data_IF_583849805652
#
_entry.id   IF_583849805652
#
_cell.length_a   1.000
_cell.length_b   1.000
_cell.length_c   1.000
_cell.angle_alpha   90.00
_cell.angle_beta   90.00
_cell.angle_gamma   90.00
#
_symmetry.space_group_name_H-M   'P 1'
#
loop_
_entity.id
_entity.type
_entity.pdbx_description
1 polymer ?
#
# COMPACT_ATOMS: atom_id res chain seq x y z
N UNK A 1 -19.47 29.57 13.92
CA UNK A 1 -18.17 29.88 13.09
C UNK A 1 -18.42 30.76 11.73
N UNK A 2 -18.38 31.63 11.25
CA UNK A 2 -18.56 32.25 9.70
C UNK A 2 -17.65 31.69 8.97
N UNK A 3 -17.73 30.42 8.05
CA UNK A 3 -17.26 29.68 7.63
C UNK A 3 -16.92 30.48 6.22
N UNK A 4 -17.54 31.42 6.01
CA UNK A 4 -17.30 32.19 4.54
C UNK A 4 -15.88 32.92 4.67
N UNK A 5 -15.96 33.29 5.80
CA UNK A 5 -14.58 34.23 6.04
C UNK A 5 -13.37 33.38 6.55
N UNK A 6 -13.52 32.53 6.40
CA UNK A 6 -12.52 31.00 6.96
C UNK A 6 -12.22 30.67 5.36
N UNK A 7 -13.13 30.56 4.36
CA UNK A 7 -12.67 30.53 2.79
C UNK A 7 -11.91 31.74 2.30
N UNK A 8 -12.63 32.96 2.62
CA UNK A 8 -12.04 34.17 2.05
C UNK A 8 -10.17 34.24 2.70
N UNK A 9 -10.12 33.94 4.30
CA UNK A 9 -8.70 34.11 4.93
C UNK A 9 -7.86 33.17 4.26
N UNK A 10 -8.59 31.87 4.20
CA UNK A 10 -7.58 30.83 3.23
C UNK A 10 -7.36 31.02 2.09
N UNK A 11 -8.17 31.82 0.98
CA UNK A 11 -8.26 31.86 -0.12
C UNK A 11 -6.89 33.06 -0.27
N UNK A 12 -7.24 34.73 0.19
CA UNK A 12 -5.99 35.29 0.59
C UNK A 12 -4.51 35.19 0.98
N UNK A 13 -4.41 33.59 1.58
CA UNK A 13 -3.26 32.70 1.91
C UNK A 13 -3.19 33.18 3.21
N UNK A 14 -4.05 33.52 4.02
CA UNK A 14 -3.92 33.88 5.74
C UNK A 14 -3.69 32.45 6.39
N UNK A 15 -3.17 32.40 7.55
CA UNK A 15 -2.81 31.06 7.92
C UNK A 15 -4.18 31.04 9.56
N UNK A 16 -4.81 29.14 8.87
CA UNK A 16 -5.75 29.53 9.82
C UNK A 16 -5.39 28.79 11.06
N UNK A 17 -6.10 29.14 12.40
CA UNK A 17 -5.48 28.96 13.63
C UNK A 17 -5.75 27.23 14.33
N UNK A 18 -5.28 27.08 14.37
CA UNK A 18 -5.88 25.23 15.07
C UNK A 18 -7.14 25.19 15.54
N UNK A 19 -7.85 26.04 16.44
CA UNK A 19 -9.56 25.83 16.58
C UNK A 19 -9.94 25.91 15.66
N UNK A 20 -9.62 27.03 14.86
CA UNK A 20 -10.87 27.18 13.36
C UNK A 20 -10.55 25.87 12.57
N UNK A 21 -9.66 25.07 12.46
CA UNK A 21 -9.42 23.76 11.50
C UNK A 21 -9.66 22.77 12.73
N UNK A 22 -10.41 22.70 13.49
CA UNK A 22 -10.69 21.54 14.38
C UNK A 22 -12.29 22.05 14.52
N UNK A 23 -12.96 23.12 14.60
CA UNK A 23 -13.83 23.45 14.24
C UNK A 23 -14.64 23.23 13.10
N UNK A 24 -14.05 24.02 12.02
CA UNK A 24 -14.19 23.14 10.55
C UNK A 24 -14.26 21.81 10.66
N UNK A 25 -13.27 21.01 10.76
CA UNK A 25 -13.56 19.30 10.39
C UNK A 25 -14.75 19.17 11.26
N UNK A 26 -14.79 19.24 12.34
CA UNK A 26 -16.22 18.59 13.43
C UNK A 26 -17.62 19.71 12.59
N UNK A 27 -17.72 20.63 12.52
CA UNK A 27 -18.73 21.19 11.76
C UNK A 27 -18.84 20.55 10.55
N UNK A 28 -18.30 20.25 9.45
CA UNK A 28 -18.87 19.63 8.76
C UNK A 28 -18.42 18.24 8.82
N UNK A 29 -18.19 17.48 9.32
CA UNK A 29 -18.06 16.20 9.42
C UNK A 29 -19.90 15.65 10.31
N UNK A 30 -19.90 16.92 11.10
CA UNK A 30 -22.14 16.50 11.81
C UNK A 30 -22.57 17.57 10.46
N UNK A 31 -22.27 17.51 9.46
CA UNK A 31 -23.37 18.03 8.26
C UNK A 31 -23.68 19.65 8.49
N UNK A 32 -23.06 20.43 9.00
CA UNK A 32 -23.43 21.52 9.61
C UNK A 32 -22.82 22.83 8.17
N UNK A 33 -21.73 22.17 7.56
CA UNK A 33 -21.26 22.92 6.09
C UNK A 33 -21.69 21.43 4.91
N UNK A 34 -22.22 23.02 3.89
CA UNK A 34 -22.59 22.34 2.57
C UNK A 34 -20.94 21.66 2.38
N UNK A 35 -21.11 20.99 1.31
CA UNK A 35 -20.12 20.42 0.33
C UNK A 35 -19.76 21.38 -0.47
N UNK A 36 -20.82 22.04 -1.34
CA UNK A 36 -19.62 22.89 -2.26
C UNK A 36 -18.72 23.81 -1.14
N UNK A 37 -19.37 24.39 0.03
CA UNK A 37 -18.35 25.67 0.69
C UNK A 37 -16.94 24.53 1.13
N UNK A 38 -17.15 23.75 1.58
CA UNK A 38 -16.04 22.67 1.70
C UNK A 38 -15.31 22.44 0.65
N UNK A 39 -15.66 21.72 -0.42
CA UNK A 39 -15.50 22.04 -2.04
C UNK A 39 -14.19 23.35 -2.05
N UNK A 40 -14.67 24.36 -1.19
CA UNK A 40 -14.16 26.16 -1.85
C UNK A 40 -13.26 26.08 -1.09
N UNK A 41 -13.08 25.54 0.24
CA UNK A 41 -12.24 25.80 0.93
C UNK A 41 -10.72 24.29 0.68
N UNK A 42 -11.17 23.11 0.21
CA UNK A 42 -10.20 22.16 -0.22
C UNK A 42 -9.62 22.77 -1.89
N UNK A 43 -10.50 23.64 -2.49
CA UNK A 43 -9.61 24.19 -3.68
C UNK A 43 -8.61 25.40 -2.71
N UNK A 44 -9.12 26.38 -2.00
CA UNK A 44 -8.25 27.17 -1.44
C UNK A 44 -6.93 26.58 -1.12
N UNK A 45 -7.25 25.88 0.24
CA UNK A 45 -5.87 24.86 0.82
C UNK A 45 -5.35 24.53 -0.89
N UNK A 46 -5.67 23.94 -1.73
CA UNK A 46 -5.14 23.59 -2.74
C UNK A 46 -3.93 24.64 -3.32
N UNK A 47 -4.52 25.33 -3.48
CA UNK A 47 -3.60 26.59 -4.28
C UNK A 47 -2.73 27.45 -3.16
N UNK A 48 -3.16 27.27 -2.37
CA UNK A 48 -2.51 28.05 -0.87
C UNK A 48 -1.58 27.36 -0.19
N UNK A 49 -1.77 25.92 -0.13
CA UNK A 49 -1.45 24.99 0.96
C UNK A 49 -1.67 25.23 1.94
N UNK A 50 -1.08 24.56 3.16
CA UNK A 50 -0.96 24.66 4.55
C UNK A 50 0.39 24.29 4.86
N UNK A 51 0.96 25.48 5.84
CA UNK A 51 1.97 24.73 7.07
C UNK A 51 1.90 24.12 7.88
N UNK A 52 3.01 23.87 8.69
CA UNK A 52 2.91 22.50 8.78
C UNK A 52 2.00 22.36 10.34
N UNK A 53 1.54 23.53 10.60
CA UNK A 53 0.86 23.55 12.13
C UNK A 53 -0.79 23.25 11.87
N UNK A 54 -1.08 23.79 10.70
CA UNK A 54 -2.26 23.71 9.81
C UNK A 54 -2.36 22.27 9.69
N UNK A 55 -1.14 21.83 8.64
CA UNK A 55 -1.43 20.25 8.28
C UNK A 55 -1.64 19.41 9.83
N UNK A 56 -0.39 19.82 10.79
CA UNK A 56 -0.90 18.88 12.39
C UNK A 56 -2.89 19.12 12.75
N UNK A 57 -3.02 20.32 12.70
CA UNK A 57 -4.43 20.49 13.50
C UNK A 57 -5.38 19.87 12.47
N UNK A 58 -5.16 19.74 11.25
CA UNK A 58 -6.16 18.74 10.23
C UNK A 58 -6.15 17.74 10.64
N UNK A 59 -4.89 17.08 10.52
CA UNK A 59 -4.94 15.34 10.44
C UNK A 59 -5.15 14.85 12.03
N UNK A 60 -4.95 15.83 13.23
CA UNK A 60 -5.88 15.49 14.62
C UNK A 60 -6.56 15.77 14.86
N UNK A 61 -7.57 16.83 14.16
CA UNK A 61 -9.07 17.14 13.99
C UNK A 61 -9.70 15.81 13.16
N UNK A 62 -9.22 15.40 12.21
CA UNK A 62 -9.64 14.08 11.33
C UNK A 62 -9.50 12.81 12.31
N UNK A 63 -8.25 12.76 12.50
CA UNK A 63 -8.43 11.63 13.67
C UNK A 63 -9.35 11.75 14.86
N UNK A 64 -9.60 12.72 15.49
CA UNK A 64 -10.45 12.68 16.91
C UNK A 64 -11.68 12.83 16.48
N UNK A 65 -12.32 13.01 14.81
CA UNK A 65 -13.83 13.12 14.25
C UNK A 65 -14.45 12.10 14.56
N UNK A 66 -13.38 10.47 15.43
CA UNK A 66 -14.53 9.39 15.39
C UNK A 66 -13.36 8.30 16.37
N UNK A 67 -13.48 7.08 16.37
CA UNK A 67 -13.19 6.20 17.03
C UNK A 67 -11.34 6.03 17.02
N UNK A 68 -10.38 6.00 18.34
CA UNK A 68 -9.21 5.47 18.01
C UNK A 68 -9.32 4.03 18.66
N UNK A 69 -8.37 3.23 17.92
CA UNK A 69 -8.23 1.95 18.59
C UNK A 69 -7.72 2.01 20.12
N UNK A 70 -8.01 1.74 20.53
CA UNK A 70 -7.39 1.35 22.09
C UNK A 70 -6.69 -0.04 22.34
N UNK A 71 -6.06 -0.52 22.57
CA UNK A 71 -4.93 -1.80 22.82
C UNK A 71 -5.15 -1.76 24.46
N UNK A 72 -5.21 -3.30 24.72
CA UNK A 72 -4.83 -3.44 26.27
C UNK A 72 -3.23 -3.58 26.67
N UNK A 73 -2.82 -3.08 27.63
CA UNK A 73 -1.16 -3.23 27.98
C UNK A 73 -0.89 -4.34 27.11
N UNK A 74 0.35 -4.78 26.45
CA UNK A 74 1.19 -5.40 26.55
C UNK A 74 2.79 -4.82 25.85
N UNK A 75 3.44 -5.35 25.95
CA UNK A 75 4.86 -5.49 25.65
C UNK A 75 5.22 -5.38 24.11
N UNK A 76 4.32 -5.97 23.38
CA UNK A 76 4.68 -6.61 21.46
C UNK A 76 4.23 -4.76 21.37
N UNK A 77 5.46 -4.49 20.49
CA UNK A 77 5.05 -2.94 19.93
C UNK A 77 3.79 -2.92 19.13
N UNK A 78 2.90 -1.84 18.54
CA UNK A 78 2.01 -1.69 17.57
C UNK A 78 3.20 -1.00 16.79
N UNK A 79 2.92 -1.82 15.03
CA UNK A 79 3.16 -1.43 14.07
C UNK A 79 2.60 -1.39 12.76
N UNK A 80 2.80 -0.37 12.15
CA UNK A 80 2.18 -0.65 10.67
C UNK A 80 2.65 -0.15 9.67
N UNK A 81 2.51 -0.37 8.42
CA UNK A 81 2.78 -0.47 6.73
C UNK A 81 2.11 0.64 5.97
N UNK A 82 2.20 1.95 5.61
CA UNK A 82 1.35 2.45 4.60
C UNK A 82 2.13 2.45 3.15
N UNK A 83 1.41 2.20 2.36
CA UNK A 83 2.03 2.97 0.82
C UNK A 83 1.21 3.67 0.46
N UNK A 84 1.41 4.38 -0.61
CA UNK A 84 0.84 5.31 -1.85
C UNK A 84 0.13 4.75 -2.69
N UNK A 85 0.32 3.43 -2.55
CA UNK A 85 -0.04 3.00 -3.78
C UNK A 85 0.50 2.57 -5.02
N UNK A 86 0.22 1.47 -6.17
CA UNK A 86 0.92 0.94 -6.92
C UNK A 86 0.74 0.23 -7.81
N UNK A 87 1.28 -0.51 -8.74
CA UNK A 87 1.11 -1.29 -9.80
C UNK A 87 1.62 -2.80 -9.10
N UNK A 88 0.40 -3.84 -8.79
CA UNK A 88 0.90 -5.16 -8.20
C UNK A 88 1.71 -4.83 -6.63
N UNK A 89 1.37 -3.80 -6.18
CA UNK A 89 1.61 -3.80 -4.88
C UNK A 89 0.95 -4.22 -3.61
N UNK A 90 1.23 -5.33 -3.40
CA UNK A 90 0.79 -6.30 -2.42
C UNK A 90 1.93 -7.09 -1.17
N UNK A 91 2.35 -5.67 -1.01
CA UNK A 91 3.31 -5.66 0.26
C UNK A 91 2.77 -6.06 1.92
N UNK A 92 1.72 -5.35 1.82
CA UNK A 92 1.19 -5.36 3.16
C UNK A 92 0.28 -7.08 3.59
N UNK A 93 -0.05 -7.90 1.91
CA UNK A 93 -0.12 -9.07 2.47
C UNK A 93 0.60 -10.20 3.38
N UNK A 94 2.24 -10.18 2.67
CA UNK A 94 2.81 -10.94 3.23
C UNK A 94 2.99 -10.32 4.69
N UNK A 95 3.59 -8.77 4.72
CA UNK A 95 4.43 -8.33 5.68
C UNK A 95 3.78 -8.42 7.12
N UNK A 96 2.35 -7.90 7.27
CA UNK A 96 1.43 -8.02 8.41
C UNK A 96 1.48 -9.72 8.70
N UNK A 97 1.24 -10.55 8.14
CA UNK A 97 1.97 -12.07 9.07
C UNK A 97 3.12 -12.41 9.63
N UNK A 98 3.76 -11.77 8.49
CA UNK A 98 5.27 -11.22 8.88
C UNK A 98 5.77 -10.64 10.31
N UNK A 99 5.45 -9.51 10.42
CA UNK A 99 5.33 -8.50 11.42
C UNK A 99 4.79 -9.45 12.89
N UNK A 100 4.00 -10.47 12.59
CA UNK A 100 3.22 -10.84 14.12
C UNK A 100 4.13 -12.20 14.43
N UNK A 101 4.72 -12.36 13.42
CA UNK A 101 5.63 -13.79 13.84
C UNK A 101 7.04 -13.36 14.31
N UNK A 102 7.42 -12.30 14.16
CA UNK A 102 8.77 -10.98 14.87
C UNK A 102 8.31 -10.29 16.07
N UNK A 103 6.99 -10.80 16.85
CA UNK A 103 6.46 -10.23 17.71
C UNK A 103 5.92 -8.82 18.13
N UNK A 104 5.66 -8.65 16.62
CA UNK A 104 5.00 -7.43 16.70
C UNK A 104 3.41 -7.75 16.77
N UNK A 105 2.48 -6.31 17.02
CA UNK A 105 1.18 -6.07 16.63
C UNK A 105 0.81 -5.21 15.56
N UNK A 106 -0.35 -5.87 14.62
CA UNK A 106 -0.24 -5.08 13.08
C UNK A 106 -1.55 -4.85 13.00
N UNK A 107 -2.21 -3.60 13.39
CA UNK A 107 -3.63 -3.28 13.13
C UNK A 107 -3.77 -2.78 11.64
N UNK A 108 -3.35 -3.27 10.73
CA UNK A 108 -3.71 -2.76 9.51
C UNK A 108 -4.98 -2.71 8.87
N UNK A 109 -5.38 -1.11 8.70
CA UNK A 109 -6.32 -0.58 8.32
C UNK A 109 -6.00 0.00 6.47
N UNK A 110 -6.40 -0.72 5.60
CA UNK A 110 -5.84 -0.67 4.54
C UNK A 110 -7.27 -0.03 3.63
N UNK A 111 -6.96 0.29 2.51
CA UNK A 111 -7.60 1.24 1.62
C UNK A 111 -8.40 0.16 0.11
N UNK A 112 -9.28 0.53 -0.16
CA UNK A 112 -9.35 -0.14 -1.87
C UNK A 112 -8.85 0.39 -2.73
N UNK A 113 -8.39 0.00 -3.77
CA UNK A 113 -7.60 1.16 -5.15
C UNK A 113 -9.03 1.70 -5.79
N UNK A 114 -7.84 2.83 -6.16
CA UNK A 114 -8.55 4.07 -7.08
C UNK A 114 -8.04 4.06 -8.43
N UNK A 115 -8.42 4.44 -9.66
CA UNK A 115 -8.07 4.70 -10.52
C UNK A 115 -7.36 3.36 -11.35
N UNK A 116 -6.38 3.38 -11.65
CA UNK A 116 -4.98 2.32 -11.93
C UNK A 116 -4.77 1.40 -10.96
N UNK A 117 -4.46 1.46 -9.55
CA UNK A 117 -3.91 0.78 -8.35
C UNK A 117 -4.80 -0.36 -8.39
N UNK A 118 -4.72 -1.57 -7.82
CA UNK A 118 -5.73 -2.30 -6.96
C UNK A 118 -5.28 -1.79 -5.70
N UNK A 119 -6.52 -1.78 -4.81
CA UNK A 119 -5.99 -1.97 -3.53
C UNK A 119 -5.94 -3.25 -2.64
N UNK A 120 -5.73 -2.76 -1.34
CA UNK A 120 -5.24 -3.95 -0.51
C UNK A 120 -6.57 -5.04 -0.14
N UNK A 121 -7.55 -4.33 0.07
CA UNK A 121 -8.86 -4.78 0.23
C UNK A 121 -9.44 -6.11 -0.77
N UNK A 122 -9.48 -5.17 -2.09
CA UNK A 122 -10.44 -5.63 -3.13
C UNK A 122 -9.44 -6.96 -3.43
N UNK A 123 -8.28 -7.00 -3.19
CA UNK A 123 -7.19 -8.14 -3.11
C UNK A 123 -7.99 -9.02 -2.50
N UNK A 124 -7.81 -8.57 -0.91
CA UNK A 124 -8.66 -9.73 0.52
C UNK A 124 -10.36 -10.40 -0.32
N UNK A 125 -10.80 -9.28 -1.08
CA UNK A 125 -12.28 -9.58 -1.18
C UNK A 125 -12.61 -10.87 -2.12
N UNK A 126 -11.07 -11.07 -3.14
CA UNK A 126 -10.61 -12.25 -4.27
C UNK A 126 -11.06 -13.53 -3.42
N UNK A 127 -10.56 -13.56 -1.75
CA UNK A 127 -10.57 -14.49 -1.30
C UNK A 127 -12.11 -15.32 -0.71
N UNK A 128 -12.35 -16.47 -0.60
CA UNK A 128 -13.74 -16.73 -0.34
C UNK A 128 -14.13 -16.41 1.17
N UNK A 129 -15.00 -16.30 1.11
CA UNK A 129 -15.73 -15.73 2.84
C UNK A 129 -14.85 -14.91 3.31
N UNK A 130 -13.69 -14.01 3.38
CA UNK A 130 -13.14 -13.16 3.89
C UNK A 130 -13.92 -12.32 4.06
N UNK A 131 -13.39 -11.66 4.97
CA UNK A 131 -14.52 -10.35 5.63
C UNK A 131 -13.50 -8.91 5.66
N UNK A 132 -13.56 -7.97 4.87
CA UNK A 132 -12.45 -7.14 5.26
C UNK A 132 -12.88 -5.55 5.81
N UNK A 133 -14.26 -6.15 6.14
CA UNK A 133 -15.09 -5.09 7.43
C UNK A 133 -15.51 -5.62 8.74
N UNK A 134 -14.43 -5.29 9.81
CA UNK A 134 -14.22 -5.61 11.72
C UNK A 134 -14.99 -4.61 12.20
N UNK A 135 -15.90 -4.48 13.39
CA UNK A 135 -16.10 -3.69 14.04
C UNK A 135 -14.55 -3.42 15.24
N UNK A 136 -14.54 -2.32 15.72
CA UNK A 136 -13.58 -1.83 16.20
C UNK A 136 -12.89 -2.54 17.37
N UNK A 137 -13.91 -2.74 18.34
CA UNK A 137 -13.88 -4.34 19.57
C UNK A 137 -13.00 -5.88 18.70
N UNK A 138 -13.35 -6.35 17.17
CA UNK A 138 -12.91 -7.08 16.70
C UNK A 138 -11.80 -7.20 16.34
N UNK A 139 -11.50 -6.07 15.81
CA UNK A 139 -10.09 -5.46 15.32
C UNK A 139 -9.19 -5.87 16.38
N UNK A 140 -9.33 -5.05 17.33
CA UNK A 140 -8.60 -5.16 18.88
C UNK A 140 -8.55 -6.75 19.54
N UNK A 141 -9.64 -7.18 19.53
CA UNK A 141 -9.67 -8.60 19.74
C UNK A 141 -8.67 -9.72 19.11
N UNK A 142 -8.93 -9.44 18.01
CA UNK A 142 -8.05 -10.20 17.29
C UNK A 142 -6.82 -9.82 17.13
N UNK A 143 -6.17 -8.62 17.22
CA UNK A 143 -4.99 -8.43 16.92
C UNK A 143 -4.61 -8.45 18.40
N UNK A 144 -4.77 -8.74 19.76
CA UNK A 144 -4.55 -9.20 20.82
C UNK A 144 -4.26 -10.82 20.70
N UNK A 145 -5.15 -11.95 20.17
CA UNK A 145 -5.13 -13.19 19.91
C UNK A 145 -4.02 -13.64 18.83
N UNK A 146 -4.14 -12.91 18.16
CA UNK A 146 -3.11 -13.77 16.45
C UNK A 146 -2.09 -12.76 16.15
N UNK A 147 -1.88 -11.49 16.37
CA UNK A 147 -0.69 -10.79 16.59
C UNK A 147 -1.36 -9.55 15.09
N UNK A 148 -1.85 -10.22 14.41
CA UNK A 148 -2.70 -9.29 13.23
C UNK A 148 -3.98 -9.20 12.69
N UNK A 149 -4.06 -7.73 11.80
CA UNK A 149 -5.44 -8.03 11.37
C UNK A 149 -5.11 -6.87 9.65
N UNK A 150 -6.18 -7.54 8.95
CA UNK A 150 -5.50 -6.46 7.90
C UNK A 150 -7.60 -6.01 7.31
N UNK A 151 -8.08 -4.80 7.86
CA UNK A 151 -9.14 -4.55 7.28
C UNK A 151 -9.18 -3.23 6.91
N UNK A 152 -10.60 -3.19 6.15
CA UNK A 152 -10.70 -1.57 5.97
C UNK A 152 -11.01 -0.47 7.33
N UNK A 153 -11.12 0.80 7.07
CA UNK A 153 -11.85 2.00 7.62
C UNK A 153 -13.49 1.22 8.04
N UNK A 154 -13.52 1.47 9.41
CA UNK A 154 -14.52 1.62 10.09
C UNK A 154 -15.51 2.45 9.75
N UNK A 155 -17.22 2.44 9.89
CA UNK A 155 -17.51 3.95 9.75
C UNK A 155 -17.52 4.81 10.78
N UNK A 156 -17.21 4.60 11.56
CA UNK A 156 -16.99 5.27 13.29
C UNK A 156 -15.22 5.72 13.35
N UNK A 157 -14.45 5.20 12.12
CA UNK A 157 -13.19 5.63 12.62
C UNK A 157 -12.95 6.60 11.63
N UNK A 158 -12.24 8.36 11.82
CA UNK A 158 -12.03 8.89 11.26
C UNK A 158 -12.88 9.31 10.05
N UNK A 159 -14.56 9.29 10.44
CA UNK A 159 -15.24 9.65 9.59
C UNK A 159 -15.20 11.06 8.67
N UNK A 160 -14.36 11.87 9.50
CA UNK A 160 -14.05 13.50 8.48
C UNK A 160 -13.45 12.52 6.96
N UNK A 161 -12.61 12.31 7.10
CA UNK A 161 -11.57 11.61 5.94
C UNK A 161 -12.53 10.95 4.71
N UNK A 162 -13.32 10.39 5.45
CA UNK A 162 -14.02 9.58 4.46
C UNK A 162 -15.04 10.69 3.63
N UNK A 163 -15.40 11.72 4.38
CA UNK A 163 -16.19 12.64 3.86
C UNK A 163 -15.37 13.52 3.04
N UNK A 164 -14.32 14.19 3.71
CA UNK A 164 -13.06 15.21 2.68
C UNK A 164 -12.76 14.46 1.65
N UNK A 165 -12.69 13.12 1.73
CA UNK A 165 -11.64 12.14 0.50
C UNK A 165 -12.56 12.43 -0.71
N UNK A 166 -13.87 12.28 -0.55
CA UNK A 166 -15.12 12.39 -1.37
C UNK A 166 -14.94 13.21 -2.22
N UNK A 167 -15.39 14.23 -1.32
CA UNK A 167 -14.89 15.96 -2.17
C UNK A 167 -13.41 16.16 -3.06
N UNK A 168 -12.50 15.59 -2.03
CA UNK A 168 -11.27 15.70 -3.13
C UNK A 168 -11.16 15.03 -4.14
N UNK A 169 -11.82 14.08 -4.45
CA UNK A 169 -12.17 13.13 -5.87
C UNK A 169 -12.78 14.06 -6.68
N UNK A 170 -13.84 14.28 -6.09
CA UNK A 170 -15.32 14.88 -7.38
C UNK A 170 -14.33 16.47 -7.26
N UNK A 171 -13.72 17.09 -6.57
CA UNK A 171 -13.15 18.18 -7.16
C UNK A 171 -11.73 18.73 -7.59
N UNK A 172 -11.01 17.66 -7.64
CA UNK A 172 -9.75 17.36 -8.44
C UNK A 172 -8.54 18.28 -7.49
N UNK A 173 -8.90 18.21 -6.31
CA UNK A 173 -8.03 18.38 -5.04
C UNK A 173 -7.32 17.02 -4.45
N UNK A 174 -7.32 15.82 -4.75
CA UNK A 174 -6.17 15.03 -4.50
C UNK A 174 -5.24 14.85 -4.70
N UNK A 175 -4.57 15.78 -5.83
CA UNK A 175 -3.03 15.85 -5.83
C UNK A 175 -2.54 17.01 -4.83
N UNK A 176 -2.63 17.51 -3.64
CA UNK A 176 -1.98 18.22 -2.56
C UNK A 176 -1.62 17.31 -1.41
N UNK A 177 -0.18 17.76 -1.47
CA UNK A 177 0.78 16.89 -0.40
C UNK A 177 0.09 17.67 0.89
N UNK A 178 -0.26 18.37 1.60
CA UNK A 178 -1.00 18.29 3.28
C UNK A 178 -1.86 17.45 2.80
N UNK A 179 -3.01 17.95 2.11
CA UNK A 179 -4.63 16.46 2.51
C UNK A 179 -3.68 15.48 1.97
N UNK A 180 -3.00 15.25 1.27
CA UNK A 180 -2.67 13.26 0.88
C UNK A 180 -1.48 13.25 2.33
N UNK A 181 -0.98 14.16 3.01
CA UNK A 181 -0.44 14.17 3.98
C UNK A 181 -1.52 13.65 5.55
N UNK A 182 -2.15 14.38 5.39
CA UNK A 182 -3.63 14.49 6.80
C UNK A 182 -4.06 13.14 6.85
N UNK A 183 -4.63 13.25 5.57
CA UNK A 183 -5.53 11.81 5.03
C UNK A 183 -5.13 10.18 5.46
N UNK A 184 -3.49 10.17 5.15
CA UNK A 184 -2.91 8.90 5.42
C UNK A 184 -2.40 8.87 6.65
N UNK A 185 -1.92 10.22 7.10
CA UNK A 185 -1.78 10.21 8.67
C UNK A 185 -2.56 10.34 9.69
N UNK A 186 -4.22 10.88 9.74
CA UNK A 186 -5.29 10.42 10.79
C UNK A 186 -5.55 9.44 10.99
N UNK A 187 -5.23 8.30 9.51
CA UNK A 187 -6.16 6.83 9.86
C UNK A 187 -5.06 6.36 10.65
N UNK A 188 -3.55 6.51 10.27
CA UNK A 188 -2.56 5.64 11.14
C UNK A 188 -2.24 5.81 12.49
N UNK A 189 -2.46 7.28 12.73
CA UNK A 189 -2.67 7.86 13.78
C UNK A 189 -4.15 7.47 14.95
N UNK A 190 -4.65 7.14 14.08
CA UNK A 190 -6.11 6.30 14.98
C UNK A 190 -6.00 4.72 14.89
N UNK A 191 -4.95 4.41 14.44
CA UNK A 191 -3.80 2.95 14.99
C UNK A 191 -3.44 3.11 16.21
N UNK A 192 -3.06 4.09 16.80
CA UNK A 192 -2.74 4.08 17.66
C UNK A 192 -0.80 3.51 18.25
N UNK A 193 0.20 3.52 16.93
CA UNK A 193 1.22 3.14 16.49
C UNK A 193 2.46 3.79 17.63
N UNK A 194 3.19 2.45 18.00
CA UNK A 194 4.36 2.76 18.23
C UNK A 194 5.41 3.03 17.13
N UNK A 195 5.46 2.66 15.87
CA UNK A 195 6.15 2.63 14.78
C UNK A 195 5.62 2.61 13.60
N UNK A 196 5.93 3.65 12.34
CA UNK A 196 5.09 3.42 11.28
C UNK A 196 6.80 3.58 9.84
N UNK A 197 6.10 2.92 8.91
CA UNK A 197 6.51 2.40 7.57
C UNK A 197 6.29 3.05 6.67
N UNK A 198 6.64 3.92 6.16
CA UNK A 198 5.75 4.28 4.48
C UNK A 198 6.03 4.26 3.44
N UNK A 199 5.90 3.30 2.68
CA UNK A 199 6.26 3.29 1.28
C UNK A 199 5.74 4.21 0.48
N UNK A 200 6.54 5.20 0.11
CA UNK A 200 5.95 6.58 -1.09
C UNK A 200 6.90 5.74 -2.67
N UNK A 201 5.65 5.66 -3.08
CA UNK A 201 5.94 5.31 -4.50
C UNK A 201 5.84 6.33 -5.47
N UNK A 202 6.46 6.86 -6.29
CA UNK A 202 7.06 7.60 -7.77
C UNK A 202 7.36 6.49 -8.95
N UNK A 203 7.27 7.34 -10.02
CA UNK A 203 7.01 6.95 -11.29
C UNK A 203 5.94 7.09 -12.11
N UNK A 204 5.71 6.30 -13.52
CA UNK A 204 4.73 6.50 -14.19
C UNK A 204 3.39 5.60 -14.12
N UNK A 205 3.39 4.68 -12.59
CA UNK A 205 2.11 4.56 -12.36
C UNK A 205 2.23 5.05 -10.75
N UNK A 206 2.64 5.61 -10.43
CA UNK A 206 2.23 6.59 -9.00
C UNK A 206 1.41 7.97 -8.63
N UNK A 207 1.10 7.94 -7.85
CA UNK A 207 0.67 9.76 -7.83
C UNK A 207 1.26 10.60 -7.53
N UNK A 208 3.29 10.09 -6.99
CA UNK A 208 4.07 10.79 -7.65
C UNK A 208 4.61 10.96 -8.87
N UNK A 209 4.68 11.73 -9.87
CA UNK A 209 5.62 11.33 -11.50
C UNK A 209 6.76 11.29 -11.01
N UNK A 210 7.44 11.92 -10.34
CA UNK A 210 9.10 11.83 -10.18
C UNK A 210 9.13 11.84 -8.83
N UNK A 211 10.65 11.32 -8.35
CA UNK A 211 11.64 11.42 -7.36
C UNK A 211 11.15 12.34 -6.21
N UNK A 212 11.60 13.37 -7.03
CA UNK A 212 11.59 15.19 -6.31
C UNK A 212 9.77 15.03 -5.56
N UNK A 213 9.11 14.55 -6.41
CA UNK A 213 7.63 14.96 -5.46
C UNK A 213 7.49 14.04 -4.70
N UNK A 214 7.85 12.56 -4.78
CA UNK A 214 8.09 11.79 -3.63
C UNK A 214 8.37 11.92 -2.78
N UNK A 215 9.61 12.73 -2.63
CA UNK A 215 10.65 12.83 -1.58
C UNK A 215 10.39 13.95 -0.99
N UNK A 216 8.98 14.77 -1.57
CA UNK A 216 8.65 16.36 -0.80
C UNK A 216 7.15 15.51 0.06
N UNK A 217 7.08 14.49 -0.45
CA UNK A 217 5.62 14.32 0.02
C UNK A 217 5.78 13.32 1.45
N UNK A 218 7.07 12.15 1.13
CA UNK A 218 7.97 11.84 1.98
C UNK A 218 8.50 12.64 3.27
N UNK A 219 8.77 13.54 3.19
CA UNK A 219 9.42 14.57 3.83
C UNK A 219 8.23 15.07 5.15
N UNK A 220 7.45 15.85 4.08
CA UNK A 220 6.03 15.93 4.97
C UNK A 220 5.42 15.22 6.09
N UNK A 221 5.29 13.84 5.38
CA UNK A 221 4.10 12.15 6.26
C UNK A 221 5.07 12.29 7.32
N UNK A 222 6.90 11.85 7.29
CA UNK A 222 7.70 11.65 8.26
C UNK A 222 7.62 12.76 9.09
N UNK A 223 7.90 14.21 8.76
CA UNK A 223 7.43 15.02 9.89
C UNK A 223 6.24 15.62 10.69
N UNK A 224 5.13 14.92 9.97
CA UNK A 224 4.08 14.77 10.66
C UNK A 224 4.04 13.70 11.18
N UNK A 225 4.12 12.48 10.82
CA UNK A 225 4.18 11.05 11.96
C UNK A 225 5.15 11.39 13.36
N UNK A 226 6.52 11.52 13.57
CA UNK A 226 7.44 12.12 14.17
C UNK A 226 6.42 13.15 15.35
N UNK A 227 6.66 14.15 14.84
CA UNK A 227 5.66 15.44 15.68
C UNK A 227 4.13 15.07 16.36
N UNK A 228 3.44 14.10 15.80
CA UNK A 228 2.59 13.18 16.99
C UNK A 228 3.09 11.90 17.49
N UNK A 229 3.79 12.19 17.64
CA UNK A 229 4.12 10.71 18.69
C UNK A 229 4.68 9.89 18.17
N UNK A 230 4.21 9.21 16.69
CA UNK A 230 4.59 8.06 15.97
C UNK A 230 6.07 8.55 15.18
N UNK A 231 6.98 7.55 15.72
CA UNK A 231 8.53 7.45 15.15
C UNK A 231 7.83 6.40 13.52
N UNK A 232 8.29 7.63 12.36
CA UNK A 232 7.93 7.42 10.85
C UNK A 232 9.02 7.29 9.93
N UNK A 233 9.35 6.28 9.59
CA UNK A 233 10.27 6.21 8.31
C UNK A 233 9.31 6.11 7.35
N UNK A 234 10.05 6.54 5.81
CA UNK A 234 9.37 6.72 4.47
C UNK A 234 10.66 5.95 3.25
N UNK A 235 10.33 4.98 3.00
CA UNK A 235 11.14 4.47 1.51
C UNK A 235 10.53 4.66 0.43
N UNK A 236 11.31 5.42 -0.34
CA UNK A 236 11.15 6.02 -1.79
C UNK A 236 11.12 4.94 -2.84
N UNK A 237 10.41 4.06 -3.09
CA UNK A 237 10.63 3.05 -4.08
C UNK A 237 9.77 3.49 -5.51
N UNK A 238 11.02 2.33 -6.89
CA UNK A 238 10.47 2.92 -8.17
C UNK A 238 9.22 2.38 -8.59
N UNK A 239 8.14 2.79 -9.01
CA UNK A 239 6.82 2.09 -9.19
C UNK A 239 6.83 2.60 -11.35
N UNK A 240 7.78 2.45 -12.14
CA UNK A 240 7.88 2.80 -13.50
C UNK A 240 7.70 1.35 -14.25
N UNK A 241 8.60 0.15 -12.67
CA UNK A 241 7.96 -1.39 -13.26
C UNK A 241 7.04 -1.60 -12.42
N UNK A 242 5.83 -2.51 -12.37
CA UNK A 242 4.73 -3.47 -11.54
C UNK A 242 5.91 -4.01 -10.29
N UNK A 243 5.57 -4.21 -8.78
CA UNK A 243 6.29 -4.69 -8.09
C UNK A 243 6.04 -6.22 -8.24
N UNK A 244 6.63 -7.33 -8.11
CA UNK A 244 6.21 -8.49 -8.22
C UNK A 244 6.26 -9.18 -9.68
N UNK A 245 5.90 -10.00 -9.89
CA UNK A 245 5.22 -10.92 -11.34
C UNK A 245 3.96 -10.92 -11.90
N UNK A 246 3.09 -10.51 -10.74
CA UNK A 246 2.08 -10.23 -11.31
C UNK A 246 0.97 -9.19 -10.49
N UNK A 247 0.17 -8.69 -11.07
CA UNK A 247 -0.82 -7.69 -10.91
C UNK A 247 -2.39 -8.27 -11.33
N UNK A 248 -3.33 -7.83 -10.24
CA UNK A 248 -4.32 -8.08 -10.21
C UNK A 248 -4.87 -8.79 -9.44
N UNK A 249 -6.43 -8.31 -8.78
CA UNK A 249 -6.02 -9.15 -7.37
C UNK A 249 -6.01 -10.49 -6.97
N UNK A 250 -6.72 -11.33 -7.41
CA UNK A 250 -6.49 -12.84 -7.29
C UNK A 250 -5.30 -13.59 -7.32
N UNK A 251 -4.20 -12.96 -8.46
CA UNK A 251 -3.03 -13.12 -9.52
C UNK A 251 -1.86 -12.45 -7.81
N UNK A 252 -2.16 -11.44 -7.25
CA UNK A 252 -1.29 -10.51 -6.15
C UNK A 252 -1.72 -11.23 -4.72
N UNK A 253 -2.84 -12.26 -4.59
CA UNK A 253 -2.85 -13.18 -3.16
C UNK A 253 -2.06 -14.55 -3.84
N UNK A 254 -2.63 -15.19 -4.95
CA UNK A 254 -1.27 -15.87 -5.18
C UNK A 254 -0.17 -15.85 -5.12
N UNK A 255 0.61 -14.29 -5.15
CA UNK A 255 2.29 -14.30 -5.40
C UNK A 255 2.41 -13.91 -3.89
N UNK A 256 1.72 -13.53 -2.78
CA UNK A 256 1.35 -12.70 -1.97
C UNK A 256 1.75 -14.72 -0.97
N UNK A 257 1.01 -15.36 -1.09
CA UNK A 257 1.17 -16.80 -0.90
C UNK A 257 2.29 -17.21 -0.96
N UNK A 258 2.92 -17.34 -2.45
CA UNK A 258 4.52 -17.61 -2.81
C UNK A 258 4.93 -16.79 -2.40
N UNK A 259 5.26 -15.70 -2.06
CA UNK A 259 6.37 -15.10 -0.98
C UNK A 259 6.24 -15.47 -0.07
N UNK A 260 5.47 -15.79 1.16
CA UNK A 260 5.07 -16.66 2.61
C UNK A 260 5.90 -18.38 2.37
N UNK A 261 6.10 -18.52 1.40
CA UNK A 261 6.56 -20.00 1.09
C UNK A 261 7.58 -19.92 1.43
N UNK A 262 8.65 -21.20 2.22
CA UNK A 262 10.28 -21.15 2.10
C UNK A 262 10.71 -21.37 1.52
N UNK A 263 11.78 -20.66 1.48
CA UNK A 263 12.62 -20.81 -0.16
C UNK A 263 12.22 -20.25 -1.38
N UNK A 264 11.19 -19.24 -1.14
CA UNK A 264 10.05 -18.53 -2.48
C UNK A 264 12.14 -17.57 -3.15
N UNK A 265 12.90 -17.28 -1.87
CA UNK A 265 13.72 -15.79 -2.53
C UNK A 265 15.41 -16.70 -3.09
N UNK A 266 15.13 -17.63 -2.84
CA UNK A 266 16.62 -18.24 -3.83
C UNK A 266 16.46 -18.50 -4.83
N UNK A 267 17.17 -18.13 -5.62
CA UNK A 267 17.32 -18.27 -7.03
C UNK A 267 18.61 -19.74 -7.82
N UNK A 268 17.16 -20.83 -7.45
CA UNK A 268 17.92 -22.39 -8.09
C UNK A 268 18.52 -21.81 -9.30
N UNK A 269 19.70 -21.94 -9.37
CA UNK A 269 20.52 -22.17 -11.12
C UNK A 269 19.59 -22.61 -11.69
N UNK A 270 19.35 -22.50 -13.15
CA UNK A 270 18.91 -23.44 -14.27
C UNK A 270 19.27 -24.71 -14.54
N UNK A 271 19.02 -25.58 -14.01
CA UNK A 271 19.69 -26.87 -13.80
C UNK A 271 19.90 -27.24 -15.99
N UNK A 272 20.99 -26.85 -16.34
CA UNK A 272 21.57 -27.34 -17.44
C UNK A 272 20.86 -28.80 -18.32
N UNK A 273 20.49 -28.34 -19.01
CA UNK A 273 19.81 -29.69 -20.42
C UNK A 273 18.27 -29.66 -20.04
N UNK A 274 17.65 -28.61 -20.02
CA UNK A 274 15.92 -29.21 -20.53
C UNK A 274 15.48 -28.70 -21.56
N UNK A 275 14.57 -29.41 -22.24
CA UNK A 275 14.38 -28.83 -24.12
C UNK A 275 13.53 -27.82 -23.72
N UNK A 276 12.94 -26.75 -24.81
CA UNK A 276 12.61 -25.47 -25.13
C UNK A 276 10.78 -26.33 -25.09
N UNK A 277 9.98 -25.74 -23.78
CA UNK A 277 8.73 -26.00 -23.90
C UNK A 277 8.14 -26.45 -22.69
N UNK A 278 9.24 -26.91 -21.74
CA UNK A 278 8.77 -27.05 -20.46
C UNK A 278 8.31 -25.88 -19.41
N UNK A 279 7.10 -26.23 -19.16
CA UNK A 279 6.58 -24.79 -18.13
C UNK A 279 7.51 -24.04 -17.37
N UNK A 280 7.81 -23.18 -17.54
CA UNK A 280 8.42 -22.21 -16.77
C UNK A 280 8.65 -22.48 -15.12
N UNK A 281 9.27 -22.88 -14.69
CA UNK A 281 9.87 -23.33 -13.34
C UNK A 281 9.15 -21.72 -12.81
N UNK A 282 8.55 -21.13 -11.39
CA UNK A 282 8.05 -20.14 -11.00
C UNK A 282 9.65 -19.23 -10.82
N UNK A 283 9.08 -18.14 -11.56
CA UNK A 283 10.66 -17.23 -11.55
C UNK A 283 11.11 -16.27 -10.00
N UNK A 284 11.42 -16.41 -9.98
CA UNK A 284 12.49 -15.90 -8.13
C UNK A 284 11.13 -14.18 -7.93
N UNK A 285 10.34 -14.40 -6.73
CA UNK A 285 9.60 -13.08 -6.45
C UNK A 285 10.68 -12.56 -5.59
N UNK A 286 11.95 -11.72 -6.38
CA UNK A 286 12.82 -11.01 -5.39
C UNK A 286 12.29 -10.12 -5.13
N UNK A 287 11.77 -8.94 -5.83
CA UNK A 287 11.65 -7.22 -5.77
C UNK A 287 10.70 -7.11 -4.48
N UNK A 288 9.45 -8.68 -4.67
CA UNK A 288 8.37 -8.19 -3.66
C UNK A 288 8.81 -8.69 -2.00
N UNK A 289 9.49 -10.10 -2.13
CA UNK A 289 10.43 -10.95 -1.19
C UNK A 289 11.39 -9.65 0.08
N UNK A 290 11.89 -8.78 -0.99
CA UNK A 290 12.81 -7.84 -0.59
C UNK A 290 12.12 -6.70 0.21
N UNK A 291 11.36 -6.31 -0.44
CA UNK A 291 10.84 -5.05 0.32
C UNK A 291 9.97 -5.66 1.60
N UNK A 292 9.36 -6.18 1.13
CA UNK A 292 8.74 -6.95 2.47
C UNK A 292 9.56 -6.77 3.79
N UNK A 293 10.80 -7.72 3.42
CA UNK A 293 11.94 -7.52 4.15
C UNK A 293 12.86 -6.38 4.66
N UNK A 294 12.61 -5.33 3.92
CA UNK A 294 13.14 -3.93 4.29
C UNK A 294 12.12 -2.95 4.88
N UNK A 295 11.09 -3.58 4.72
CA UNK A 295 9.40 -2.83 5.64
C UNK A 295 9.79 -3.47 6.98
N UNK A 296 9.86 -4.60 6.89
CA UNK A 296 9.71 -5.40 8.48
C UNK A 296 11.30 -5.15 9.44
N UNK A 297 12.43 -4.89 8.88
CA UNK A 297 13.48 -4.47 9.17
C UNK A 297 13.62 -3.07 9.29
N UNK A 298 12.78 -2.37 8.85
CA UNK A 298 12.94 -0.53 9.08
C UNK A 298 11.81 -0.62 10.68
N UNK A 299 11.02 -1.42 10.99
CA UNK A 299 9.98 -1.63 12.07
C UNK A 299 10.41 -1.88 13.55
N UNK A 300 11.63 -3.25 12.93
CA UNK A 300 12.39 -3.66 14.31
C UNK A 300 13.43 -3.23 14.63
N UNK A 301 13.78 -1.93 13.87
CA UNK A 301 15.13 -1.12 14.35
C UNK A 301 14.52 0.05 14.87
N UNK A 302 13.57 0.95 14.23
CA UNK A 302 12.63 1.87 15.27
C UNK A 302 12.03 1.60 16.24
N UNK A 303 11.75 0.13 16.53
CA UNK A 303 10.99 -0.49 17.96
C UNK A 303 12.05 -1.01 18.79
N UNK A 304 13.47 -0.68 18.14
CA UNK A 304 14.78 -1.16 18.93
C UNK A 304 15.05 -2.66 19.75
N UNK A 305 14.26 -3.15 18.59
CA UNK A 305 14.06 -4.81 18.41
C UNK A 305 15.23 -5.07 18.09
N UNK A 306 15.80 -4.49 16.69
CA UNK A 306 17.25 -4.90 16.52
C UNK A 306 17.89 -3.28 16.55
N UNK A 307 19.79 -3.54 16.54
CA UNK A 307 20.25 -2.32 16.40
C UNK A 307 20.65 -2.10 15.09
N UNK A 308 20.91 -2.88 14.63
CA UNK A 308 21.00 -2.41 12.60
C UNK A 308 20.56 -2.92 11.81
N UNK A 309 20.11 -2.45 10.59
CA UNK A 309 19.50 -2.64 9.41
C UNK A 309 19.87 -4.00 8.93
N UNK A 310 21.08 -4.59 9.10
CA UNK A 310 21.60 -5.67 8.42
C UNK A 310 21.13 -6.58 9.41
N UNK A 311 21.28 -6.87 11.01
CA UNK A 311 21.04 -7.67 11.91
C UNK A 311 19.18 -7.94 11.49
N UNK A 312 18.75 -6.96 11.02
CA UNK A 312 16.80 -6.45 11.08
C UNK A 312 16.31 -7.44 9.96
N UNK A 313 17.21 -6.94 8.85
CA UNK A 313 16.96 -8.25 7.65
C UNK A 313 16.85 -9.82 7.68
N UNK A 314 18.28 -9.86 8.11
CA UNK A 314 18.58 -11.04 8.86
C UNK A 314 17.79 -12.07 8.99
N UNK A 315 16.97 -11.25 10.97
CA UNK A 315 16.27 -11.64 11.19
C UNK A 315 14.88 -12.14 10.65
N UNK A 316 14.43 -11.15 9.73
CA UNK A 316 13.31 -11.07 9.00
C UNK A 316 12.78 -12.08 7.40
N UNK A 317 14.35 -12.35 7.17
CA UNK A 317 14.48 -13.24 6.38
C UNK A 317 14.37 -14.54 6.89
N UNK A 318 15.15 -14.78 8.33
CA UNK A 318 15.04 -16.00 8.74
C UNK A 318 13.47 -16.21 9.08
N UNK A 319 13.07 -15.63 9.44
CA UNK A 319 11.39 -15.58 10.02
C UNK A 319 10.47 -15.94 9.06
N UNK A 320 10.79 -15.54 7.58
CA UNK A 320 10.10 -16.01 6.29
C UNK A 320 10.36 -17.23 6.14
N UNK A 321 12.10 -17.78 6.27
CA UNK A 321 11.93 -19.21 5.68
C UNK A 321 11.68 -20.33 6.68
N UNK A 322 11.20 -19.90 7.86
CA UNK A 322 10.54 -20.87 8.63
C UNK A 322 8.71 -21.10 8.91
N UNK A 323 8.41 -20.57 7.45
CA UNK A 323 7.20 -21.01 7.14
C UNK A 323 6.04 -20.85 8.32
N UNK A 324 6.37 -20.16 9.33
CA UNK A 324 5.71 -19.61 10.63
C UNK A 324 4.81 -18.36 9.86
N UNK A 325 5.27 -17.45 9.03
CA UNK A 325 4.69 -16.45 8.75
C UNK A 325 3.30 -16.88 8.06
N UNK A 326 3.45 -18.03 6.66
CA UNK A 326 2.62 -18.71 5.96
C UNK A 326 1.49 -19.40 6.82
N UNK A 327 1.59 -19.82 7.69
CA UNK A 327 0.51 -20.54 8.94
C UNK A 327 -0.15 -19.08 9.45
N UNK A 328 0.80 -18.25 10.10
CA UNK A 328 0.07 -17.17 10.22
C UNK A 328 -1.07 -16.04 9.58
N UNK A 329 -0.87 -16.52 8.67
CA UNK A 329 -1.21 -16.05 7.44
C UNK A 329 -2.78 -16.60 6.94
N UNK A 330 -2.19 -17.90 7.38
CA UNK A 330 -3.58 -19.14 7.48
C UNK A 330 -4.46 -18.46 8.84
N UNK A 331 -3.93 -18.41 9.72
CA UNK A 331 -4.38 -17.90 11.18
C UNK A 331 -5.50 -16.63 11.08
N UNK A 332 -4.68 -15.72 10.50
CA UNK A 332 -5.89 -14.83 9.65
C UNK A 332 -7.16 -14.72 8.75
N UNK A 333 -6.69 -15.65 7.77
CA UNK A 333 -7.51 -15.76 6.79
C UNK A 333 -8.88 -16.32 7.71
N UNK A 334 -8.81 -17.43 8.49
CA UNK A 334 -9.56 -18.13 9.35
C UNK A 334 -10.45 -16.94 10.48
N UNK A 335 -9.65 -15.95 11.10
CA UNK A 335 -9.56 -15.23 12.39
C UNK A 335 -11.06 -13.68 11.57
N UNK A 336 -10.38 -14.30 9.83
CA UNK A 336 -11.84 -13.05 9.25
C UNK A 336 -12.52 -13.80 8.51
N UNK A 337 -13.02 -15.04 8.51
CA UNK A 337 -14.42 -15.29 8.11
C UNK A 337 -14.06 -16.32 6.90
N UNK A 338 -12.71 -16.63 6.20
CA UNK A 338 -12.24 -17.23 5.13
C UNK A 338 -12.38 -18.84 4.95
N UNK A 339 -12.78 -19.39 3.99
CA UNK A 339 -13.19 -20.43 3.70
C UNK A 339 -11.83 -21.30 3.44
N UNK A 340 -10.90 -21.68 4.06
CA UNK A 340 -9.97 -22.22 3.33
C UNK A 340 -10.18 -23.31 2.85
N UNK A 341 -10.69 -24.34 2.66
CA UNK A 341 -10.77 -25.53 1.94
C UNK A 341 -10.69 -24.54 0.21
N UNK A 342 -12.04 -23.55 0.26
CA UNK A 342 -12.42 -22.57 -1.11
C UNK A 342 -11.33 -21.96 -1.34
N UNK A 343 -10.83 -21.43 -0.81
CA UNK A 343 -9.07 -20.57 -0.44
C UNK A 343 -8.25 -21.46 -1.52
N UNK A 344 -7.99 -23.25 -0.70
CA UNK A 344 -6.73 -23.98 -1.25
C UNK A 344 -7.42 -24.50 -2.72
N UNK A 345 -8.43 -24.49 -2.27
CA UNK A 345 -9.03 -25.16 -4.22
C UNK A 345 -8.60 -24.21 -5.21
N UNK A 346 -8.79 -22.91 -4.81
CA UNK A 346 -8.69 -21.50 -5.74
C UNK A 346 -7.57 -21.37 -6.11
N UNK A 347 -6.49 -21.25 -4.70
CA UNK A 347 -5.04 -21.47 -5.01
C UNK A 347 -4.04 -22.39 -6.19
N UNK A 348 -4.49 -23.45 -6.16
CA UNK A 348 -4.21 -24.89 -6.80
C UNK A 348 -4.55 -24.82 -8.12
N UNK A 349 -5.48 -24.28 -8.58
CA UNK A 349 -6.18 -23.65 -10.02
C UNK A 349 -4.58 -22.47 -10.43
N UNK A 350 -4.33 -22.74 -11.79
CA UNK A 350 -3.45 -21.84 -12.78
C UNK A 350 -3.73 -21.17 -13.38
N UNK A 351 -5.51 -20.88 -13.46
CA UNK A 351 -6.06 -19.35 -13.49
C UNK A 351 -7.46 -19.61 -13.39
N UNK A 352 -8.14 -18.88 -12.57
CA UNK A 352 -9.54 -18.68 -12.27
C UNK A 352 -10.39 -17.57 -13.08
N UNK A 353 -9.81 -17.17 -14.47
CA UNK A 353 -10.17 -16.38 -15.65
C UNK A 353 -10.92 -17.29 -16.43
N UNK A 354 -11.61 -16.67 -17.35
CA UNK A 354 -12.32 -17.76 -18.71
C UNK A 354 -11.32 -17.91 -19.14
N UNK A 355 -10.34 -17.26 -19.80
CA UNK A 355 -9.69 -16.84 -20.81
C UNK A 355 -7.54 -16.85 -20.71
N UNK A 356 -7.14 -17.28 -20.91
CA UNK A 356 -5.50 -16.98 -20.79
C UNK A 356 -4.81 -16.60 -21.88
N UNK A 357 -4.23 -15.76 -22.15
CA UNK A 357 -3.50 -15.57 -23.44
C UNK A 357 -1.87 -15.15 -23.32
N UNK A 358 -0.86 -15.91 -23.66
CA UNK A 358 0.38 -14.90 -23.77
C UNK A 358 0.86 -13.63 -24.51
N UNK A 359 1.57 -13.60 -23.98
CA UNK A 359 1.98 -11.82 -24.63
C UNK A 359 3.79 -12.32 -24.99
N UNK A 360 3.92 -12.29 -26.40
CA UNK A 360 5.23 -12.82 -27.03
C UNK A 360 6.25 -11.66 -27.36
N UNK A 361 7.08 -12.25 -27.22
CA UNK A 361 8.58 -10.94 -27.62
C UNK A 361 8.49 -11.23 -29.36
N UNK A 362 8.53 -10.05 -29.98
CA UNK A 362 8.55 -9.83 -31.66
C UNK A 362 9.95 -10.20 -31.76
N UNK A 363 11.10 -9.55 -30.74
CA UNK A 363 12.66 -10.18 -31.13
C UNK A 363 12.89 -10.50 -29.80
N UNK A 364 14.15 -11.28 -30.08
CA UNK A 364 15.31 -11.31 -28.99
C UNK A 364 16.03 -10.05 -28.28
N UNK A 365 16.07 -10.44 -26.85
CA UNK A 365 16.76 -9.05 -26.48
C UNK A 365 17.15 -8.75 -24.83
N UNK A 366 17.25 -7.98 -24.29
CA UNK A 366 16.98 -7.53 -22.81
C UNK A 366 15.62 -6.81 -22.78
N UNK A 367 15.35 -7.17 -21.73
CA UNK A 367 13.87 -5.93 -21.47
C UNK A 367 14.66 -4.95 -20.82
N UNK A 368 14.06 -3.79 -21.62
CA UNK A 368 14.68 -2.41 -20.86
C UNK A 368 13.78 -1.68 -20.29
N UNK A 369 12.13 -2.13 -20.53
CA UNK A 369 10.90 -1.35 -20.10
C UNK A 369 10.32 -2.74 -19.57
N UNK A 370 9.13 -2.36 -18.19
CA UNK A 370 8.15 -3.24 -18.64
C UNK A 370 7.29 -1.93 -17.85
N UNK A 371 6.50 -1.26 -18.65
CA UNK A 371 5.58 0.13 -17.84
C UNK A 371 4.51 -0.49 -16.77
N UNK A 372 5.05 0.02 -16.02
CA UNK A 372 4.02 -0.40 -14.99
C UNK A 372 2.31 0.25 -15.42
N UNK A 373 2.46 1.31 -15.94
CA UNK A 373 0.90 1.94 -15.96
C UNK A 373 0.34 1.42 -17.42
N UNK A 374 0.66 1.27 -18.51
CA UNK A 374 -0.21 0.47 -19.18
C UNK A 374 -0.72 -0.77 -18.79
N UNK A 375 0.42 -1.40 -17.86
CA UNK A 375 0.15 -2.71 -17.08
C UNK A 375 -1.16 -2.72 -16.40
N UNK A 376 -1.66 -1.47 -15.69
CA UNK A 376 -2.21 -1.06 -14.16
C UNK A 376 -3.57 -0.27 -15.37
N UNK A 377 -3.71 0.38 -16.54
CA UNK A 377 -4.63 0.75 -17.29
C UNK A 377 -5.40 -0.31 -17.90
N UNK A 378 -4.55 -1.91 -18.68
CA UNK A 378 -5.17 -2.98 -19.39
C UNK A 378 -5.82 -3.77 -18.29
N UNK A 379 -4.95 -3.19 -16.96
CA UNK A 379 -5.96 -4.66 -16.50
C UNK A 379 -7.05 -3.84 -15.52
N UNK A 380 -6.99 -2.80 -15.49
CA UNK A 380 -8.50 -1.86 -14.93
C UNK A 380 -9.02 -2.08 -16.28
N UNK A 381 -9.23 -1.88 -17.18
CA UNK A 381 -10.23 -1.52 -18.41
C UNK A 381 -10.70 -3.22 -18.63
N UNK A 382 -9.72 -4.67 -18.12
CA UNK A 382 -10.58 -5.85 -18.20
C UNK A 382 -11.47 -6.03 -17.32
N UNK A 383 -11.87 -5.09 -16.13
CA UNK A 383 -12.42 -4.85 -14.84
C UNK A 383 -11.76 -5.54 -13.36
N UNK A 384 -10.48 -5.30 -13.56
CA UNK A 384 -9.53 -5.68 -12.38
C UNK A 384 -9.34 -4.35 -11.01
N UNK A 385 -9.70 -3.61 -12.05
CA UNK A 385 -9.70 -1.83 -11.30
C UNK A 385 -10.99 -1.20 -11.29
N UNK A 386 -11.23 0.07 -10.28
CA UNK A 386 -12.53 0.52 -10.27
C UNK A 386 -12.65 1.94 -11.19
N UNK A 387 -12.41 1.96 -12.17
CA UNK A 387 -13.54 3.30 -13.05
C UNK A 387 -14.10 4.18 -11.97
N UNK A 388 -15.27 3.47 -11.10
CA UNK A 388 -16.17 4.50 -10.70
C UNK A 388 -16.28 3.67 -9.14
N UNK A 389 -16.85 4.11 -8.05
CA UNK A 389 -16.67 4.41 -6.26
C UNK A 389 -17.58 2.94 -6.07
N UNK A 390 -18.49 2.22 -7.01
CA UNK A 390 -19.29 1.05 -6.50
C UNK A 390 -18.94 0.38 -7.60
N UNK A 391 -18.11 0.49 -9.01
CA UNK A 391 -17.99 -0.48 -9.82
C UNK A 391 -17.81 -1.99 -9.35
N UNK A 392 -18.19 -3.10 -9.69
CA UNK A 392 -17.92 -4.38 -9.34
C UNK A 392 -16.73 -4.79 -10.01
N UNK A 393 -15.88 -5.27 -9.49
CA UNK A 393 -14.22 -5.63 -9.88
C UNK A 393 -14.53 -7.19 -10.20
N UNK A 394 -14.05 -7.77 -11.48
CA UNK A 394 -13.39 -8.87 -11.53
C UNK A 394 -12.27 -9.22 -11.11
N UNK A 395 -12.32 -9.70 -10.40
CA UNK A 395 -11.06 -10.52 -9.61
C UNK A 395 -10.40 -11.53 -9.84
N UNK A 396 -10.55 -12.30 -11.20
CA UNK A 396 -10.16 -12.80 -12.03
C UNK A 396 -9.18 -12.87 -13.08
N UNK A 397 -9.57 -11.25 -13.42
CA UNK A 397 -8.68 -10.92 -14.77
C UNK A 397 -7.25 -10.06 -13.86
N UNK A 398 -6.46 -10.27 -14.83
CA UNK A 398 -4.87 -9.65 -14.80
C UNK A 398 -3.78 -10.10 -15.25
N UNK A 399 -2.60 -9.91 -15.43
CA UNK A 399 -1.30 -10.42 -16.20
C UNK A 399 -0.42 -11.18 -14.78
N UNK A 400 -0.02 -12.11 -14.74
CA UNK A 400 1.06 -12.98 -14.16
C UNK A 400 2.36 -13.26 -14.86
N UNK A 401 3.14 -13.98 -15.00
CA UNK A 401 4.87 -14.03 -15.13
C UNK A 401 5.42 -12.85 -15.85
N UNK A 402 5.10 -11.69 -15.29
CA UNK A 402 6.05 -10.25 -15.98
C UNK A 402 7.48 -10.03 -15.75
N UNK A 403 7.83 -10.87 -16.97
CA UNK A 403 9.04 -10.40 -17.06
C UNK A 403 9.64 -9.05 -16.74
N UNK A 404 11.18 -8.73 -16.16
CA UNK A 404 11.47 -8.20 -15.11
C UNK A 404 12.98 -7.04 -16.09
N UNK A 405 13.37 -5.96 -15.96
CA UNK A 405 14.11 -5.06 -16.77
C UNK A 405 15.81 -6.14 -16.22
N UNK A 406 16.59 -6.15 -17.50
CA UNK A 406 17.90 -6.90 -17.23
C UNK A 406 17.53 -8.36 -16.84
N UNK A 407 16.14 -8.84 -17.36
CA UNK A 407 16.15 -10.34 -18.08
C UNK A 407 16.22 -10.27 -19.82
N UNK A 408 16.74 -11.55 -19.97
CA UNK A 408 17.15 -11.85 -21.58
C UNK A 408 15.83 -12.50 -21.88
N UNK A 409 14.82 -12.39 -22.91
CA UNK A 409 14.14 -12.59 -23.20
C UNK A 409 14.31 -13.48 -25.41
N UNK A 410 13.96 -14.81 -25.70
CA UNK A 410 14.23 -15.08 -27.11
C UNK A 410 13.30 -14.21 -27.91
N UNK A 411 13.41 -14.37 -28.85
CA UNK A 411 12.42 -13.84 -30.00
C UNK A 411 10.98 -15.15 -29.89
N UNK A 412 9.93 -14.97 -29.56
CA UNK A 412 8.57 -15.68 -28.92
C UNK A 412 8.34 -16.19 -27.61
N UNK A 413 9.29 -15.68 -27.05
CA UNK A 413 9.18 -15.37 -25.50
C UNK A 413 8.30 -15.04 -24.79
N UNK A 414 8.27 -15.48 -23.56
CA UNK A 414 7.07 -15.16 -23.10
C UNK A 414 6.99 -14.04 -22.18
N UNK A 415 6.27 -12.67 -22.41
CA UNK A 415 6.49 -11.68 -21.65
C UNK A 415 5.89 -11.23 -20.59
N UNK A 416 4.51 -11.38 -20.60
CA UNK A 416 3.58 -11.85 -19.38
C UNK A 416 2.46 -12.71 -19.95
N UNK A 417 1.26 -13.30 -18.71
CA UNK A 417 0.38 -13.73 -19.29
C UNK A 417 -1.06 -12.81 -19.00
N UNK A 418 -1.51 -12.84 -20.04
CA UNK A 418 -3.10 -11.99 -19.68
C UNK A 418 -4.49 -12.92 -19.21
N UNK A 419 -4.70 -12.87 -18.41
CA UNK A 419 -6.28 -13.15 -17.47
C UNK A 419 -7.23 -12.63 -17.46
N UNK A 420 -7.97 -12.77 -18.88
CA UNK A 420 -9.47 -12.54 -18.86
C UNK A 420 -10.54 -13.01 -18.89
N UNK A 421 -11.78 -11.99 -19.51
CA UNK A 421 -13.31 -12.91 -18.76
C UNK A 421 -13.38 -13.34 -20.08
N UNK A 422 -12.29 -13.26 -21.52
CA UNK A 422 -12.83 -14.12 -22.70
C UNK A 422 -12.04 -13.71 -23.61
N UNK A 423 -12.02 -14.29 -24.56
CA UNK A 423 -11.10 -14.05 -25.90
C UNK A 423 -10.55 -13.12 -26.35
N UNK A 424 -11.88 -12.21 -26.64
CA UNK A 424 -12.20 -10.87 -27.49
C UNK A 424 -11.22 -9.91 -26.40
N UNK A 425 -11.21 -9.85 -25.11
CA UNK A 425 -11.21 -8.94 -24.50
C UNK A 425 -9.56 -9.70 -24.34
N UNK A 426 -8.93 -10.86 -24.08
CA UNK A 426 -7.71 -10.97 -23.97
C UNK A 426 -6.85 -10.61 -25.10
N UNK A 427 -7.59 -10.67 -26.53
CA UNK A 427 -6.99 -9.92 -27.76
C UNK A 427 -6.60 -8.74 -27.79
N UNK A 428 -8.02 -7.74 -27.36
CA UNK A 428 -7.05 -6.33 -26.71
C UNK A 428 -6.04 -6.15 -26.25
N UNK A 429 -5.97 -7.11 -24.58
CA UNK A 429 -4.84 -6.60 -23.58
C UNK A 429 -3.76 -7.30 -24.39
N UNK A 430 -3.55 -8.35 -25.10
CA UNK A 430 -2.16 -8.63 -25.53
C UNK A 430 -2.17 -7.62 -26.65
N UNK A 431 -2.48 -6.76 -27.16
CA UNK A 431 -2.04 -5.80 -28.41
C UNK A 431 -1.99 -4.44 -27.64
N UNK A 432 -2.17 -4.14 -26.69
CA UNK A 432 -1.83 -3.32 -25.51
C UNK A 432 -0.85 -3.60 -24.67
N UNK A 433 -0.86 -5.06 -24.40
CA UNK A 433 0.57 -4.99 -23.15
C UNK A 433 2.01 -5.57 -24.10
N UNK A 434 2.03 -5.55 -25.31
CA UNK A 434 3.20 -5.79 -26.12
C UNK A 434 3.77 -4.48 -26.07
N UNK A 435 2.94 -3.17 -26.09
CA UNK A 435 3.35 -1.71 -25.79
C UNK A 435 3.99 -1.79 -24.28
N UNK A 436 3.66 -2.26 -23.79
CA UNK A 436 4.61 -2.05 -22.01
C UNK A 436 5.94 -2.41 -22.11
N UNK A 437 6.39 -3.31 -22.71
CA UNK A 437 7.82 -3.43 -23.03
C UNK A 437 8.32 -3.05 -23.74
N UNK A 438 9.45 -3.13 -23.85
CA UNK A 438 10.83 -1.94 -24.43
C UNK A 438 11.91 -3.27 -24.43
N UNK A 439 12.65 -4.24 -25.61
CA UNK A 439 13.64 -4.73 -25.46
C UNK A 439 14.82 -3.87 -26.34
N UNK A 440 16.40 -4.47 -25.55
CA UNK A 440 17.21 -3.43 -25.70
C UNK A 440 18.91 -4.91 -26.26
N UNK A 441 19.40 -4.61 -26.90
CA UNK A 441 20.52 -5.51 -27.72
C UNK A 441 21.78 -5.62 -26.03
N UNK A 442 21.34 -4.44 -25.32
CA UNK A 442 22.78 -5.18 -24.26
C UNK A 442 21.54 -5.27 -23.15
N UNK A 443 22.12 -4.98 -22.22
CA UNK A 443 21.70 -5.71 -20.73
C UNK A 443 21.71 -4.21 -19.92
N UNK A 444 20.05 -3.34 -19.58
CA UNK A 444 20.70 -2.18 -19.31
C UNK A 444 20.42 -2.38 -17.77
N UNK A 445 21.16 -0.69 -17.33
CA UNK A 445 21.11 -1.09 -15.68
C UNK A 445 19.99 -0.52 -14.97
N UNK A 446 19.45 -1.59 -13.98
CA UNK A 446 18.60 -1.73 -13.08
C UNK A 446 18.42 -0.66 -11.77
N UNK A 447 18.01 0.42 -11.78
CA UNK A 447 17.79 0.78 -10.46
C UNK A 447 17.47 0.51 -9.52
N UNK A 448 17.78 0.52 -8.02
CA UNK A 448 17.28 -0.42 -7.10
C UNK A 448 15.94 0.40 -6.55
N UNK A 449 15.51 -1.11 -5.69
CA UNK A 449 14.09 -0.83 -6.03
C UNK A 449 13.38 0.16 -4.91
N UNK A 450 14.33 -0.05 -3.68
CA UNK A 450 13.99 1.34 -2.95
C UNK A 450 15.28 2.40 -3.07
N UNK A 451 15.32 3.71 -3.40
CA UNK A 451 16.07 4.32 -3.90
C UNK A 451 16.71 5.21 -3.01
N UNK A 452 15.66 5.56 -1.83
CA UNK A 452 16.34 6.57 -0.83
C UNK A 452 15.30 6.15 0.70
N UNK A 453 15.97 6.24 1.52
CA UNK A 453 15.37 6.38 2.86
C UNK A 453 15.44 7.91 3.25
N UNK A 454 14.37 8.10 4.06
CA UNK A 454 13.69 9.12 4.85
C UNK A 454 13.11 8.41 6.15
N UNK A 455 14.25 9.66 7.06
CA UNK A 455 13.62 9.58 8.44
C UNK A 455 14.04 10.63 8.95
N UNK A 456 13.24 10.99 10.54
CA UNK A 456 13.58 12.25 11.05
C UNK A 456 15.24 12.30 11.25
N UNK A 457 15.73 12.97 10.77
CA UNK A 457 17.64 13.97 11.78
C UNK A 457 17.14 13.91 12.91
N UNK A 458 17.94 12.90 13.81
CA UNK A 458 18.05 13.08 15.08
C UNK A 458 18.91 14.22 15.07
N UNK A 459 18.63 15.04 15.95
CA UNK A 459 19.27 15.81 16.23
C UNK A 459 20.20 15.82 17.52
N UNK A 460 21.10 15.77 17.53
CA UNK A 460 21.91 15.17 19.01
C UNK A 460 21.38 15.93 20.57
N UNK A 461 20.51 16.96 20.46
CA UNK A 461 20.39 18.06 21.59
C UNK A 461 18.60 18.46 21.75
N UNK A 462 17.72 17.14 21.38
CA UNK A 462 16.35 17.65 21.82
C UNK A 462 16.35 16.62 22.70
N UNK A 463 16.44 15.54 23.58
CA UNK A 463 16.02 14.89 24.64
C UNK A 463 15.07 16.47 25.61
N UNK A 464 13.72 16.17 25.17
CA UNK A 464 13.19 17.27 26.06
C UNK A 464 11.71 17.31 25.61
N UNK A 465 10.33 16.81 26.59
CA UNK A 465 9.29 16.71 27.23
C UNK A 465 8.13 16.59 25.85
N UNK A 466 7.78 15.15 25.71
CA UNK A 466 6.43 14.54 25.33
C UNK A 466 5.59 15.04 26.34
N UNK A 467 4.76 16.17 25.42
CA UNK A 467 3.64 16.25 26.36
C UNK A 467 2.80 15.11 25.95
N UNK A 468 2.72 14.21 27.23
CA UNK A 468 1.90 13.10 27.50
C UNK A 468 0.54 13.90 28.49
N UNK A 469 -1.02 14.28 27.52
CA UNK A 469 -1.96 14.87 28.18
C UNK A 469 -2.28 14.22 29.23
N UNK A 470 -1.70 15.13 30.34
CA UNK A 470 -2.00 14.26 32.04
C UNK A 470 -3.93 13.73 31.68
N UNK A 471 -3.79 12.62 32.43
CA UNK A 471 -5.19 11.81 32.81
C UNK A 471 -5.30 12.81 34.23
N UNK A 472 -6.30 13.09 34.27
CA UNK A 472 -6.61 13.93 35.93
C UNK A 472 -7.73 12.55 36.37
N UNK A 473 -7.25 11.94 37.64
CA UNK A 473 -8.08 11.37 38.58
C UNK A 473 -8.94 12.20 39.33
N UNK A 474 -10.64 11.97 39.25
CA UNK A 474 -11.74 12.31 39.27
C UNK A 474 -12.81 11.22 39.19
#
# INVERSE_FOLDING_TARGET
MNFLALIESKRGGKTLAPLQIQELVREFTAGNIPDYQMAAMLMAIYFRGLNPNETTALTLAMRDSGDVLKFPGDKRPLVDKHSTGGIGDKVSLPLAPLLACLGFRVPMISGRGLGITGGTLDKLDSIPGFQTRLPADQIVAQVQRIGCVICGQTDRMVPADKKIYALRDASGTVPSIPLITASILSKKLAENLDALVLDVKFGCAAFMPTRVAARRLARAMVALGSRCGTPTRALLTDMNTPLGRAAGNWLEIKESVACLEPGSGRTREPAAGRPAGSLAKAQPIDDLRRLVVECAAHLLVQTKQAGTLGRARKTAENCLNTGAPRQKWDEMLVAQGADLRAFDAKLKRDSTAGFVAAVTAVKGGYVSRCNARIIGETIRDLGGGRLAQDALLNHAVGVDQLVKPGENVERGGVLCRVHAADAAQARVAVKRLQAAFQLSKNRPETQPLVVEIISERTNPGSQGSALRAGATPG
#
